data_IF_498304156412
#
_entry.id   IF_498304156412
#
_cell.length_a   1.000
_cell.length_b   1.000
_cell.length_c   1.000
_cell.angle_alpha   90.00
_cell.angle_beta   90.00
_cell.angle_gamma   90.00
#
_symmetry.space_group_name_H-M   'P 1'
#
loop_
_entity.id
_entity.type
_entity.pdbx_description
1 polymer ?
#
# COMPACT_ATOMS: atom_id res chain seq x y z
N UNK A 1 5.63 21.29 43.24
CA UNK A 1 6.05 21.12 41.55
C UNK A 1 4.61 20.31 41.07
N UNK A 2 4.07 21.10 41.02
CA UNK A 2 2.41 20.19 40.37
C UNK A 2 2.95 20.42 38.37
N UNK A 3 2.57 18.93 38.51
CA UNK A 3 3.00 17.89 36.96
C UNK A 3 1.60 18.76 35.76
N UNK A 4 2.11 19.63 35.17
CA UNK A 4 1.59 20.01 34.06
C UNK A 4 0.87 18.85 32.78
N UNK A 5 -0.20 18.26 33.54
CA UNK A 5 -1.32 17.92 33.23
C UNK A 5 -0.75 17.88 31.78
N UNK A 6 -0.23 17.56 30.72
CA UNK A 6 0.08 17.67 29.23
C UNK A 6 -1.25 17.62 28.77
N UNK A 7 -1.91 18.28 28.35
CA UNK A 7 -3.54 18.62 27.66
C UNK A 7 -3.00 17.93 26.47
N UNK A 8 -2.88 16.59 26.10
CA UNK A 8 -2.82 16.57 24.38
C UNK A 8 -3.83 16.61 23.79
N UNK A 9 -3.86 17.17 22.69
CA UNK A 9 -4.69 17.10 21.85
C UNK A 9 -6.05 15.94 21.01
N UNK A 10 -6.69 16.05 21.19
CA UNK A 10 -7.52 14.62 20.68
C UNK A 10 -7.86 14.78 18.68
N UNK A 11 -7.81 13.31 18.52
CA UNK A 11 -7.42 13.07 17.47
C UNK A 11 -8.38 11.98 16.69
N UNK A 12 -9.41 12.24 15.73
CA UNK A 12 -9.77 10.91 15.08
C UNK A 12 -9.55 10.53 13.89
N UNK A 13 -9.11 9.32 13.97
CA UNK A 13 -9.06 8.55 12.47
C UNK A 13 -10.17 8.22 12.20
N UNK A 14 -10.39 7.85 10.92
CA UNK A 14 -11.04 6.85 10.13
C UNK A 14 -10.64 6.17 9.34
N UNK A 15 -10.44 4.69 9.60
CA UNK A 15 -10.05 3.81 9.21
C UNK A 15 -11.05 2.29 9.08
N UNK A 16 -11.17 1.96 7.42
CA UNK A 16 -12.22 1.17 6.72
C UNK A 16 -11.27 -0.38 7.67
N UNK A 17 -10.37 -0.60 7.36
CA UNK A 17 -10.06 -1.67 8.51
C UNK A 17 -8.55 -1.27 9.21
N UNK A 18 -8.87 -1.86 9.91
CA UNK A 18 -7.42 -1.58 11.50
C UNK A 18 -6.87 -3.07 11.77
N UNK A 19 -6.03 -2.74 12.54
CA UNK A 19 -5.82 -4.20 13.51
C UNK A 19 -6.66 -5.09 13.87
N UNK A 20 -6.90 -5.94 14.04
CA UNK A 20 -5.99 -7.31 13.14
C UNK A 20 -5.99 -7.35 11.96
N UNK A 21 -6.94 -6.12 11.04
CA UNK A 21 -7.12 -6.97 9.53
C UNK A 21 -5.76 -6.35 8.92
N UNK A 22 -5.19 -7.18 7.85
CA UNK A 22 -3.74 -7.20 7.25
C UNK A 22 -3.96 -6.48 6.26
N UNK A 23 -5.09 -5.52 5.77
CA UNK A 23 -4.76 -4.37 4.38
C UNK A 23 -4.14 -3.10 4.71
N UNK A 24 -3.12 -3.27 3.40
CA UNK A 24 -2.20 -2.22 3.49
C UNK A 24 -2.06 -1.06 4.42
N UNK A 25 -3.37 -0.26 4.16
CA UNK A 25 -3.58 0.62 4.31
C UNK A 25 -3.96 0.59 5.92
N UNK A 26 -4.93 -0.69 6.43
CA UNK A 26 -4.95 -0.66 7.80
C UNK A 26 -3.71 -1.23 8.37
N UNK A 27 -2.68 -1.53 8.09
CA UNK A 27 -1.22 -1.64 8.54
C UNK A 27 -0.94 -0.08 8.93
N UNK A 28 -1.19 0.58 7.60
CA UNK A 28 -0.35 2.13 7.74
C UNK A 28 -1.32 2.99 8.82
N UNK A 29 -2.07 2.84 8.89
CA UNK A 29 -3.41 3.88 9.96
C UNK A 29 -2.88 2.93 11.02
N UNK A 30 -2.44 1.57 11.37
CA UNK A 30 -2.53 1.39 12.42
C UNK A 30 -0.55 1.48 13.18
N UNK A 31 0.20 1.61 12.65
CA UNK A 31 1.44 2.13 12.94
C UNK A 31 1.54 3.89 13.20
N UNK A 32 0.73 4.65 12.46
CA UNK A 32 0.52 5.88 12.38
C UNK A 32 -0.34 6.18 14.17
N UNK A 33 -1.40 5.31 13.98
CA UNK A 33 -2.29 6.01 15.40
C UNK A 33 -1.51 5.57 16.42
N UNK A 34 -0.83 4.33 16.54
CA UNK A 34 0.17 4.41 17.86
C UNK A 34 1.47 5.48 18.03
N UNK A 35 1.88 5.26 16.49
CA UNK A 35 3.27 6.23 16.61
C UNK A 35 2.96 7.78 17.46
N UNK A 36 1.75 8.04 16.95
CA UNK A 36 1.17 9.29 17.05
C UNK A 36 0.84 9.72 18.53
N UNK A 37 0.46 8.34 19.20
CA UNK A 37 -0.18 8.20 20.67
C UNK A 37 0.47 8.76 21.93
N UNK A 38 1.90 9.08 21.50
CA UNK A 38 2.36 9.80 22.77
C UNK A 38 2.33 11.03 22.66
N UNK A 39 2.23 12.05 21.23
CA UNK A 39 1.92 13.03 21.30
C UNK A 39 0.19 13.59 21.10
N UNK A 40 -0.82 12.76 21.12
CA UNK A 40 -2.16 13.08 20.95
C UNK A 40 -2.84 11.90 21.54
N UNK A 41 -4.40 12.31 22.14
CA UNK A 41 -5.18 11.30 22.13
C UNK A 41 -5.30 10.69 20.95
N UNK A 42 -5.39 9.20 20.47
CA UNK A 42 -5.97 9.19 19.21
C UNK A 42 -7.31 8.20 19.65
N UNK A 43 -8.03 8.43 19.18
CA UNK A 43 -9.31 7.59 18.72
C UNK A 43 -9.70 6.97 17.09
N UNK A 44 -10.03 5.91 16.89
CA UNK A 44 -9.98 5.31 15.67
C UNK A 44 -11.00 4.70 15.70
N UNK A 45 -12.48 5.47 14.42
CA UNK A 45 -13.12 4.50 14.16
C UNK A 45 -12.62 3.14 12.58
N UNK A 46 -13.26 2.03 12.87
CA UNK A 46 -13.24 1.33 12.08
C UNK A 46 -13.95 -0.01 11.91
N UNK A 47 -13.77 -0.34 10.86
CA UNK A 47 -14.91 -2.10 10.97
C UNK A 47 -14.20 -3.09 11.93
N UNK A 48 -15.24 -3.87 12.47
CA UNK A 48 -14.75 -5.02 12.95
C UNK A 48 -13.76 -5.23 12.22
N UNK A 49 -12.78 -6.71 12.83
CA UNK A 49 -12.50 -7.50 11.77
C UNK A 49 -13.43 -8.49 10.54
N UNK A 50 -12.62 -8.04 9.46
CA UNK A 50 -13.85 -8.24 8.48
C UNK A 50 -12.90 -8.53 6.97
N UNK A 51 -11.24 -8.08 6.48
CA UNK A 51 -11.27 -8.06 5.61
C UNK A 51 -10.93 -9.21 5.02
N UNK A 52 -11.22 -10.28 5.41
CA UNK A 52 -11.51 -11.64 4.84
C UNK A 52 -13.01 -11.70 4.27
N UNK A 53 -13.54 -11.21 4.77
CA UNK A 53 -14.90 -11.05 3.88
C UNK A 53 -15.84 -11.92 5.43
N UNK A 54 -15.39 -12.49 6.16
CA UNK A 54 -16.26 -13.25 7.11
C UNK A 54 -16.02 -12.53 8.69
N UNK A 55 -16.75 -12.47 9.47
CA UNK A 55 -16.60 -11.66 10.83
C UNK A 55 -16.99 -12.62 11.90
N UNK A 56 -16.02 -12.43 12.88
CA UNK A 56 -16.12 -13.66 14.16
C UNK A 56 -17.14 -13.45 14.61
N UNK A 57 -17.13 -14.55 15.57
CA UNK A 57 -18.56 -14.52 16.19
C UNK A 57 -19.10 -13.65 17.11
N UNK A 58 -17.50 -12.86 17.83
CA UNK A 58 -18.01 -12.16 19.33
C UNK A 58 -18.22 -10.96 18.86
N UNK A 59 -17.96 -10.54 17.62
CA UNK A 59 -18.23 -9.31 16.86
C UNK A 59 -19.58 -8.81 15.83
N UNK A 60 -20.93 -10.32 16.18
CA UNK A 60 -21.82 -10.49 15.77
C UNK A 60 -23.23 -9.43 16.40
N UNK A 61 -22.55 -9.70 18.01
CA UNK A 61 -24.18 -9.15 19.07
C UNK A 61 -23.86 -7.74 19.11
N UNK A 62 -23.48 -6.66 18.85
CA UNK A 62 -23.43 -5.17 19.33
C UNK A 62 -23.00 -4.96 17.91
N UNK A 63 -23.52 -3.19 18.01
CA UNK A 63 -23.81 -2.60 16.57
C UNK A 63 -21.86 -1.87 16.85
N UNK A 64 -21.54 -1.79 17.89
CA UNK A 64 -20.21 -1.28 18.25
C UNK A 64 -19.53 -1.90 19.53
N UNK A 65 -18.00 -1.75 19.32
CA UNK A 65 -17.59 -2.51 20.66
C UNK A 65 -16.18 -1.54 20.68
N UNK A 66 -15.96 -1.56 21.32
CA UNK A 66 -14.56 -0.14 22.33
C UNK A 66 -13.55 -1.40 22.82
N UNK A 67 -12.15 -0.82 22.18
CA UNK A 67 -11.59 -1.63 22.54
C UNK A 67 -9.99 -0.98 22.86
N UNK A 68 -8.98 -1.01 23.62
CA UNK A 68 -8.18 0.25 23.80
C UNK A 68 -6.93 -1.14 23.14
N UNK A 69 -6.00 -0.76 22.48
CA UNK A 69 -4.84 -1.23 21.48
C UNK A 69 -3.62 -0.18 21.36
N UNK A 70 -2.39 -0.83 22.42
CA UNK A 70 -1.23 -0.01 22.52
C UNK A 70 -1.60 1.63 22.40
N UNK A 71 -2.43 1.96 23.25
CA UNK A 71 -2.41 3.10 24.16
C UNK A 71 -3.64 3.87 22.92
N UNK A 72 -4.07 3.23 21.91
CA UNK A 72 -5.07 3.79 21.14
C UNK A 72 -6.40 3.37 21.65
N UNK A 73 -7.97 4.49 21.69
CA UNK A 73 -8.78 4.19 21.96
C UNK A 73 -9.51 3.76 20.24
N UNK A 74 -10.18 2.74 20.17
CA UNK A 74 -10.67 1.76 19.06
C UNK A 74 -12.93 1.91 18.81
N UNK A 75 -12.98 2.31 17.86
CA UNK A 75 -14.57 2.34 18.28
C UNK A 75 -14.77 1.52 16.97
N UNK A 76 -14.85 0.36 17.09
CA UNK A 76 -15.30 -1.11 15.92
C UNK A 76 -16.88 -1.18 15.68
N UNK A 77 -17.62 -0.43 14.25
CA UNK A 77 -18.15 -0.68 14.05
C UNK A 77 -18.92 -1.89 12.81
N UNK A 78 -20.23 -2.37 13.39
CA UNK A 78 -20.09 -3.32 12.82
C UNK A 78 -20.61 -3.55 11.27
N UNK A 79 -20.27 -4.42 10.32
CA UNK A 79 -20.54 -4.10 8.90
C UNK A 79 -21.21 -5.37 8.81
N UNK A 80 -21.78 -5.49 7.11
CA UNK A 80 -22.64 -7.19 6.97
C UNK A 80 -21.11 -7.49 6.47
N UNK A 81 -21.10 -8.91 6.88
CA UNK A 81 -19.84 -9.90 5.75
C UNK A 81 -20.53 -9.81 4.18
N UNK A 82 -19.07 -9.86 3.42
CA UNK A 82 -19.20 -9.83 1.89
C UNK A 82 -18.63 -10.61 1.44
N UNK A 83 -18.92 -11.45 -0.15
CA UNK A 83 -17.87 -11.90 -0.49
C UNK A 83 -16.89 -10.99 -1.65
N UNK A 84 -15.95 -11.51 -1.30
CA UNK A 84 -14.77 -10.92 -2.41
C UNK A 84 -14.70 -10.92 -3.94
N UNK A 85 -15.80 -11.80 -4.40
CA UNK A 85 -15.78 -11.79 -5.61
C UNK A 85 -17.22 -11.40 -6.00
N UNK A 86 -17.95 -10.66 -4.97
CA UNK A 86 -19.15 -10.10 -5.15
C UNK A 86 -18.77 -8.93 -5.14
N UNK A 87 -18.61 -7.48 -6.27
CA UNK A 87 -19.12 -6.16 -6.37
C UNK A 87 -20.55 -5.60 -5.38
N UNK A 88 -21.25 -6.46 -5.29
CA UNK A 88 -22.42 -5.82 -4.77
C UNK A 88 -22.46 -6.11 -3.06
N UNK A 89 -22.37 -7.27 -2.52
CA UNK A 89 -22.12 -7.23 -1.62
C UNK A 89 -20.53 -6.25 -0.67
N UNK A 90 -19.12 -6.14 -1.56
CA UNK A 90 -18.40 -5.26 -1.26
C UNK A 90 -18.87 -3.64 -0.68
N UNK A 91 -19.86 -3.57 -1.98
CA UNK A 91 -20.64 -1.86 -1.65
C UNK A 91 -20.99 -1.88 -0.80
N UNK A 92 -21.87 -2.67 -0.48
CA UNK A 92 -22.99 -2.55 0.76
C UNK A 92 -22.23 -2.61 1.71
N UNK A 93 -20.91 -3.81 1.94
CA UNK A 93 -19.90 -3.61 3.54
C UNK A 93 -19.98 -1.82 3.09
N UNK A 94 -18.89 -1.67 2.17
CA UNK A 94 -18.58 -0.20 2.58
C UNK A 94 -19.43 1.03 3.00
N UNK A 95 -20.87 1.12 2.27
CA UNK A 95 -21.75 2.11 2.65
C UNK A 95 -22.63 1.80 4.05
N UNK A 96 -22.04 0.11 4.18
CA UNK A 96 -22.81 0.63 5.71
C UNK A 96 -21.54 0.93 6.72
N UNK A 97 -20.07 0.68 6.12
CA UNK A 97 -19.13 1.71 7.41
C UNK A 97 -19.51 2.88 7.24
N UNK A 98 -19.13 3.65 5.83
CA UNK A 98 -19.47 4.97 5.93
C UNK A 98 -20.68 5.58 7.29
N UNK A 99 -22.17 4.53 6.66
CA UNK A 99 -23.32 5.33 7.92
C UNK A 99 -22.79 5.32 9.27
N UNK A 100 -22.13 3.86 9.53
CA UNK A 100 -21.61 3.21 11.00
C UNK A 100 -21.12 4.39 11.81
N UNK A 101 -20.13 4.75 10.23
CA UNK A 101 -18.73 5.53 11.21
C UNK A 101 -19.28 6.59 11.40
N UNK A 102 -20.66 7.39 10.70
CA UNK A 102 -20.88 8.45 11.16
C UNK A 102 -21.94 8.40 12.49
N UNK A 103 -22.56 7.66 12.27
CA UNK A 103 -23.14 7.22 13.95
C UNK A 103 -22.16 7.88 14.75
N UNK A 104 -21.30 6.64 14.68
CA UNK A 104 -19.96 6.47 15.92
C UNK A 104 -19.64 8.08 16.12
N UNK A 105 -19.29 8.36 15.12
CA UNK A 105 -18.62 9.75 15.46
C UNK A 105 -19.12 10.53 16.66
N UNK A 106 -20.66 10.83 16.28
CA UNK A 106 -21.37 11.95 17.04
C UNK A 106 -21.18 11.17 19.07
N UNK A 107 -20.89 9.88 19.07
CA UNK A 107 -20.32 8.98 20.19
C UNK A 107 -19.16 9.10 21.14
N UNK A 108 -18.50 9.22 20.24
CA UNK A 108 -16.95 9.68 20.63
C UNK A 108 -16.75 11.03 21.14
N UNK A 109 -16.01 11.60 21.90
CA UNK A 109 -15.58 12.90 22.57
C UNK A 109 -15.67 13.93 21.54
N UNK A 110 -14.87 15.14 22.63
CA UNK A 110 -14.83 16.47 21.65
C UNK A 110 -12.95 15.71 20.50
N UNK A 111 -13.07 16.55 19.48
CA UNK A 111 -11.79 16.18 18.69
C UNK A 111 -11.34 17.51 18.22
N UNK A 112 -10.13 17.81 18.44
CA UNK A 112 -9.61 18.97 17.66
C UNK A 112 -9.35 18.79 16.41
N UNK A 113 -8.71 16.89 16.26
CA UNK A 113 -7.99 17.05 14.38
C UNK A 113 -9.25 15.40 13.69
N UNK A 114 -9.41 15.61 12.46
CA UNK A 114 -10.32 14.64 11.85
C UNK A 114 -9.09 14.13 10.91
N UNK A 115 -8.60 12.97 10.87
CA UNK A 115 -7.44 12.41 10.10
C UNK A 115 -8.62 11.67 8.98
N UNK A 116 -8.54 11.38 7.85
CA UNK A 116 -8.83 10.64 7.10
C UNK A 116 -8.11 10.08 5.45
N UNK A 117 -8.42 9.29 4.78
CA UNK A 117 -7.61 8.64 3.95
C UNK A 117 -8.77 8.58 2.56
N UNK A 118 -8.18 8.29 1.33
CA UNK A 118 -8.74 8.37 0.24
C UNK A 118 -9.11 7.00 0.29
N UNK A 119 -9.34 6.08 1.10
CA UNK A 119 -10.14 4.50 0.84
C UNK A 119 -11.26 4.59 2.02
N UNK A 120 -12.67 4.37 2.08
CA UNK A 120 -12.96 3.66 0.62
C UNK A 120 -12.84 4.72 -0.69
N UNK A 121 -13.09 4.47 -1.66
CA UNK A 121 -12.77 5.63 -2.96
C UNK A 121 -13.69 6.58 -2.57
N UNK A 122 -13.46 7.85 -2.64
CA UNK A 122 -14.24 9.05 -2.67
C UNK A 122 -15.12 9.26 -1.20
N UNK A 123 -15.58 7.94 -1.06
CA UNK A 123 -16.10 8.20 0.29
C UNK A 123 -15.49 8.53 2.06
N UNK A 124 -14.15 8.15 1.72
CA UNK A 124 -13.31 8.41 2.94
C UNK A 124 -13.15 9.58 3.17
N UNK A 125 -12.85 10.64 1.90
CA UNK A 125 -12.50 12.02 1.97
C UNK A 125 -13.98 12.88 2.63
N UNK A 126 -14.92 12.31 1.86
CA UNK A 126 -16.48 12.86 2.59
C UNK A 126 -16.61 12.02 4.04
N UNK A 127 -16.35 11.04 4.25
CA UNK A 127 -16.47 10.71 6.03
C UNK A 127 -15.67 11.47 6.90
N UNK A 128 -14.24 12.18 6.33
CA UNK A 128 -13.84 13.00 6.99
C UNK A 128 -14.61 14.37 6.78
N UNK A 129 -15.36 14.83 5.88
CA UNK A 129 -15.13 16.63 5.70
C UNK A 129 -16.82 16.49 6.51
N UNK A 130 -17.48 15.12 6.46
CA UNK A 130 -19.13 14.61 7.72
C UNK A 130 -18.40 14.80 9.23
N UNK A 131 -17.39 14.07 9.69
CA UNK A 131 -16.55 14.00 10.58
C UNK A 131 -15.96 15.42 11.79
N UNK A 132 -15.34 15.95 10.64
CA UNK A 132 -14.79 17.12 11.19
C UNK A 132 -15.77 18.24 11.42
N UNK A 133 -16.92 18.51 10.48
CA UNK A 133 -18.01 19.66 10.79
C UNK A 133 -19.02 18.60 12.16
N UNK A 134 -19.05 17.79 12.30
CA UNK A 134 -19.56 17.01 13.30
C UNK A 134 -19.14 17.36 15.01
N UNK A 135 -17.29 17.41 14.80
CA UNK A 135 -17.03 17.74 15.96
C UNK A 135 -15.81 18.97 15.40
N UNK A 136 -16.48 19.78 14.67
CA UNK A 136 -15.65 21.17 14.75
C UNK A 136 -14.15 21.31 14.75
N UNK A 137 -13.72 20.25 13.97
CA UNK A 137 -12.21 19.96 14.41
C UNK A 137 -11.31 20.20 12.77
N UNK A 138 -10.34 20.17 12.60
CA UNK A 138 -9.23 20.37 11.46
C UNK A 138 -9.39 18.85 10.95
N UNK A 139 -9.54 19.42 9.21
CA UNK A 139 -9.44 18.38 8.69
C UNK A 139 -8.46 18.02 8.23
N UNK A 140 -7.41 16.46 8.14
CA UNK A 140 -6.60 16.12 7.24
C UNK A 140 -6.99 15.07 6.61
N UNK A 141 -6.85 15.36 5.03
CA UNK A 141 -6.86 14.42 4.37
C UNK A 141 -5.81 13.68 3.55
N UNK A 142 -5.99 12.36 3.43
CA UNK A 142 -4.05 11.16 3.25
C UNK A 142 -4.66 11.04 2.18
N UNK A 143 -4.13 11.03 0.80
CA UNK A 143 -4.54 10.87 -0.36
C UNK A 143 -3.61 9.91 -0.48
N UNK A 144 -4.17 8.31 -0.44
CA UNK A 144 -3.24 6.72 -0.69
C UNK A 144 -3.23 6.73 -2.46
N UNK A 145 -4.42 7.36 -3.33
CA UNK A 145 -5.27 6.62 -4.32
C UNK A 145 -5.79 7.86 -5.01
N UNK A 146 -5.63 7.97 -6.22
CA UNK A 146 -6.54 9.13 -6.18
C UNK A 146 -7.63 8.59 -7.38
N UNK A 147 -8.85 8.68 -6.92
CA UNK A 147 -10.12 8.49 -7.54
C UNK A 147 -10.63 9.85 -8.07
N UNK A 148 -10.90 9.53 -9.11
CA UNK A 148 -11.22 8.43 -10.27
C UNK A 148 -10.36 7.93 -10.89
N UNK A 149 -9.19 8.68 -11.10
CA UNK A 149 -7.91 8.45 -11.57
C UNK A 149 -7.73 7.20 -12.08
N UNK A 150 -7.69 6.72 -11.04
CA UNK A 150 -7.39 5.24 -10.62
C UNK A 150 -8.04 3.84 -11.54
N UNK A 151 -9.11 4.33 -11.04
CA UNK A 151 -10.49 3.62 -11.92
C UNK A 151 -10.34 3.59 -13.26
N UNK A 152 -9.65 4.60 -13.92
CA UNK A 152 -9.67 5.31 -14.98
C UNK A 152 -8.71 4.37 -15.70
N UNK A 153 -7.48 4.18 -15.05
CA UNK A 153 -6.24 3.45 -15.46
C UNK A 153 -6.40 2.03 -15.92
N UNK A 154 -7.22 1.55 -15.25
CA UNK A 154 -7.49 0.21 -15.11
C UNK A 154 -8.63 -0.28 -16.37
N UNK A 155 -9.21 1.36 -16.74
CA UNK A 155 -10.94 0.74 -17.38
C UNK A 155 -11.87 -0.40 -16.77
N UNK A 156 -11.70 -0.07 -15.39
CA UNK A 156 -13.01 -0.50 -14.43
C UNK A 156 -14.14 0.10 -15.05
N UNK A 157 -14.52 1.22 -15.20
CA UNK A 157 -15.61 1.85 -15.66
C UNK A 157 -15.16 2.66 -16.27
N UNK A 158 -16.51 2.43 -17.50
CA UNK A 158 -16.31 3.68 -19.09
C UNK A 158 -17.48 4.87 -18.50
N UNK A 159 -18.39 4.40 -17.54
CA UNK A 159 -18.87 5.63 -17.74
C UNK A 159 -18.66 7.02 -16.67
N UNK A 160 -19.02 7.46 -18.00
CA UNK A 160 -18.76 9.61 -17.53
C UNK A 160 -19.31 9.90 -16.57
N UNK A 161 -20.46 9.69 -16.94
CA UNK A 161 -21.47 10.54 -15.18
C UNK A 161 -21.22 10.16 -14.13
N UNK A 162 -20.56 8.38 -13.53
CA UNK A 162 -20.29 7.88 -12.15
C UNK A 162 -18.59 8.71 -12.42
N UNK A 163 -18.30 8.66 -13.25
CA UNK A 163 -16.58 9.08 -12.90
C UNK A 163 -16.44 10.77 -13.17
N UNK A 164 -17.50 11.35 -13.15
CA UNK A 164 -17.63 13.15 -13.08
C UNK A 164 -18.09 13.30 -11.62
N UNK A 165 -18.93 12.17 -11.32
CA UNK A 165 -19.16 12.48 -9.64
C UNK A 165 -18.60 12.06 -8.91
N UNK A 166 -17.31 10.98 -8.65
CA UNK A 166 -16.53 10.53 -8.33
C UNK A 166 -15.35 11.89 -8.12
N UNK A 167 -14.87 12.63 -9.40
CA UNK A 167 -14.37 13.74 -9.41
C UNK A 167 -14.40 14.73 -8.93
N UNK A 168 -16.00 15.32 -8.70
CA UNK A 168 -16.52 16.44 -7.99
C UNK A 168 -16.88 16.64 -6.90
N UNK A 169 -16.76 15.07 -6.31
CA UNK A 169 -17.06 14.63 -4.75
C UNK A 169 -15.58 14.37 -4.23
N UNK A 170 -14.43 14.37 -4.61
CA UNK A 170 -13.42 14.12 -4.50
C UNK A 170 -12.57 15.71 -3.91
N UNK A 171 -12.59 16.15 -5.31
CA UNK A 171 -12.77 17.34 -5.42
C UNK A 171 -12.69 18.50 -4.39
N UNK A 172 -14.65 17.98 -4.02
CA UNK A 172 -15.20 19.04 -2.83
C UNK A 172 -14.14 18.24 -1.66
N UNK A 173 -13.98 17.00 -1.42
CA UNK A 173 -13.25 17.13 -0.13
C UNK A 173 -12.32 17.58 0.15
N UNK A 174 -11.41 18.02 -1.05
CA UNK A 174 -9.91 18.06 -0.82
C UNK A 174 -9.97 19.61 -0.71
N UNK A 175 -11.60 20.48 -1.29
CA UNK A 175 -11.35 22.04 -0.78
C UNK A 175 -11.89 22.15 0.28
N UNK A 176 -12.38 21.20 1.56
CA UNK A 176 -12.24 21.00 2.87
C UNK A 176 -11.68 20.60 3.61
N UNK A 177 -10.34 20.47 3.26
CA UNK A 177 -9.24 19.77 3.79
C UNK A 177 -8.32 21.17 4.28
N UNK A 178 -8.11 21.04 5.49
CA UNK A 178 -6.97 22.34 6.16
C UNK A 178 -5.74 22.23 5.75
N UNK A 179 -5.58 20.88 4.99
CA UNK A 179 -4.29 19.70 5.00
C UNK A 179 -4.63 18.51 4.07
N UNK A 180 -3.96 18.53 3.08
CA UNK A 180 -3.88 17.73 2.15
C UNK A 180 -2.53 16.68 2.42
N UNK A 181 -2.04 15.36 2.63
CA UNK A 181 -1.13 14.59 2.36
C UNK A 181 -1.45 14.03 1.27
N UNK A 182 -0.12 14.00 0.56
CA UNK A 182 -0.31 13.23 -0.69
C UNK A 182 1.05 12.33 -0.25
N UNK A 183 1.24 10.48 -0.35
CA UNK A 183 2.68 9.78 -0.58
C UNK A 183 3.18 9.55 -2.13
N UNK A 184 3.04 10.36 -2.83
CA UNK A 184 3.87 10.72 -3.61
C UNK A 184 4.59 11.92 -4.36
N UNK A 185 5.23 12.26 -4.72
CA UNK A 185 5.91 13.59 -5.31
C UNK A 185 5.61 13.91 -6.30
N UNK A 186 5.06 13.08 -7.55
CA UNK A 186 4.40 12.73 -8.67
C UNK A 186 3.25 12.96 -8.42
N UNK A 187 2.43 12.54 -7.42
CA UNK A 187 0.73 12.57 -6.87
C UNK A 187 0.90 14.33 -6.85
N UNK A 188 2.02 15.17 -6.36
CA UNK A 188 1.82 16.81 -5.94
C UNK A 188 0.97 17.24 -7.66
N UNK A 189 2.00 16.86 -8.94
CA UNK A 189 1.38 16.99 -10.05
C UNK A 189 0.00 16.91 -10.56
N UNK A 190 -0.46 16.10 -9.97
CA UNK A 190 -2.15 15.38 -10.06
C UNK A 190 -2.69 16.13 -9.23
N UNK A 191 -2.33 16.51 -7.74
CA UNK A 191 -3.12 17.52 -7.16
C UNK A 191 -2.95 18.65 -7.99
N UNK A 192 -2.14 19.39 -8.27
CA UNK A 192 -1.92 21.08 -9.26
C UNK A 192 -3.06 20.62 -10.01
N UNK A 193 -2.63 20.20 -11.21
CA UNK A 193 -3.88 19.57 -12.05
C UNK A 193 -4.95 19.72 -12.05
N UNK A 194 -5.66 18.90 -10.79
CA UNK A 194 -6.96 19.27 -11.18
C UNK A 194 -7.70 20.55 -10.25
N UNK A 195 -6.47 21.36 -9.49
CA UNK A 195 -7.14 22.78 -9.13
C UNK A 195 -6.46 23.76 -9.67
N UNK A 196 -5.57 24.00 -10.37
CA UNK A 196 -4.91 25.12 -11.09
C UNK A 196 -4.16 25.61 -10.27
N UNK A 197 -4.21 27.18 -10.15
CA UNK A 197 -3.88 27.73 -9.38
C UNK A 197 -4.38 27.91 -7.66
N UNK A 198 -5.56 26.88 -7.71
CA UNK A 198 -6.68 27.01 -6.50
C UNK A 198 -6.33 25.75 -5.48
N UNK A 199 -4.91 25.61 -5.44
CA UNK A 199 -4.70 24.12 -4.66
C UNK A 199 -4.83 24.25 -3.48
N UNK A 200 -5.60 23.35 -2.46
CA UNK A 200 -5.48 23.78 -1.14
C UNK A 200 -4.26 23.40 -0.40
N UNK A 201 -4.04 23.69 0.44
CA UNK A 201 -2.89 23.16 1.30
C UNK A 201 -2.50 22.14 1.43
N UNK A 202 -1.02 21.68 0.86
CA UNK A 202 -0.50 20.21 1.00
C UNK A 202 1.01 19.92 1.35
N UNK A 203 1.09 18.92 1.65
CA UNK A 203 2.28 18.12 1.82
C UNK A 203 2.64 16.70 1.13
N UNK A 204 3.58 16.24 0.52
CA UNK A 204 4.35 15.13 0.56
C UNK A 204 4.59 14.72 1.97
N UNK A 205 4.42 13.22 1.93
CA UNK A 205 4.93 12.06 3.12
C UNK A 205 4.63 11.30 2.46
N UNK A 206 5.94 10.07 2.31
CA UNK A 206 5.93 8.50 1.66
C UNK A 206 5.56 8.00 3.09
N UNK A 207 4.44 6.96 2.25
CA UNK A 207 4.34 5.57 3.53
C UNK A 207 5.70 4.91 3.36
N UNK A 208 5.78 4.02 4.37
CA UNK A 208 6.65 3.23 5.02
C UNK A 208 6.42 2.13 5.12
N UNK A 209 7.40 1.09 5.29
CA UNK A 209 7.25 0.04 5.73
C UNK A 209 8.37 -0.18 7.13
N UNK A 210 7.68 -1.18 8.15
CA UNK A 210 8.94 -1.76 9.02
C UNK A 210 10.30 -2.02 9.17
N UNK A 211 10.89 -1.25 8.69
CA UNK A 211 12.29 -1.41 8.29
C UNK A 211 13.15 -2.21 9.23
N UNK A 212 12.46 -2.38 10.69
CA UNK A 212 13.18 -3.01 11.62
C UNK A 212 12.80 -4.95 12.03
N UNK A 213 11.55 -4.58 11.41
CA UNK A 213 10.94 -5.99 11.03
C UNK A 213 11.38 -6.65 9.79
N UNK A 214 11.65 -5.78 8.76
CA UNK A 214 12.15 -6.43 7.36
C UNK A 214 13.63 -5.76 7.45
N UNK A 215 14.58 -6.89 7.46
CA UNK A 215 15.95 -6.69 7.60
C UNK A 215 16.93 -7.64 6.10
N UNK A 216 17.84 -7.53 5.82
CA UNK A 216 18.66 -8.02 4.95
C UNK A 216 19.01 -9.49 5.94
N UNK A 217 18.93 -10.53 5.25
CA UNK A 217 19.06 -11.55 6.21
C UNK A 217 20.15 -12.47 4.66
N UNK A 218 20.56 -13.10 5.52
CA UNK A 218 21.69 -14.19 4.36
C UNK A 218 21.05 -15.30 3.72
N UNK A 219 21.50 -15.45 2.99
CA UNK A 219 21.39 -16.43 1.94
C UNK A 219 21.23 -18.03 2.41
N UNK A 220 21.84 -18.51 3.73
CA UNK A 220 21.98 -19.61 4.50
C UNK A 220 21.09 -19.37 5.53
N UNK A 221 20.30 -18.40 5.91
CA UNK A 221 19.33 -17.88 6.87
C UNK A 221 18.45 -19.32 6.87
N UNK A 222 18.19 -20.06 7.92
CA UNK A 222 17.22 -21.13 8.08
C UNK A 222 16.15 -20.58 7.98
N UNK A 223 15.22 -19.46 7.61
CA UNK A 223 14.02 -19.42 7.18
C UNK A 223 13.89 -19.16 5.80
N UNK A 224 14.56 -18.52 5.57
CA UNK A 224 14.76 -18.17 3.52
C UNK A 224 15.54 -19.59 3.16
N UNK A 225 16.26 -20.40 3.56
CA UNK A 225 16.21 -22.17 3.17
C UNK A 225 14.64 -22.76 3.33
N UNK A 226 14.44 -23.07 4.79
CA UNK A 226 12.79 -23.33 4.62
C UNK A 226 11.91 -22.58 3.41
N UNK A 227 12.16 -21.11 3.14
CA UNK A 227 11.05 -21.04 1.81
C UNK A 227 11.23 -21.21 0.92
N UNK A 228 12.54 -21.42 0.49
CA UNK A 228 12.94 -21.61 -1.16
C UNK A 228 12.46 -22.81 -1.41
N UNK A 229 13.04 -23.90 -0.29
CA UNK A 229 12.62 -25.63 -0.07
C UNK A 229 11.32 -25.80 -0.29
N UNK A 230 10.71 -24.91 0.69
CA UNK A 230 8.94 -25.27 0.10
C UNK A 230 8.31 -24.77 -0.90
N UNK A 231 9.02 -23.81 -1.16
CA UNK A 231 8.43 -23.71 -3.29
C UNK A 231 9.33 -23.66 -4.25
N UNK A 232 10.03 -25.29 -4.01
CA UNK A 232 11.20 -25.33 -4.82
C UNK A 232 12.46 -24.06 -5.69
N UNK A 233 12.65 -23.36 -4.87
CA UNK A 233 12.93 -22.39 -5.79
C UNK A 233 14.54 -23.03 -4.87
N UNK A 234 15.33 -23.50 -4.33
CA UNK A 234 16.33 -23.81 -4.04
C UNK A 234 17.10 -23.67 -5.17
N UNK A 235 18.67 -23.58 -4.79
CA UNK A 235 19.73 -23.58 -6.18
C UNK A 235 18.90 -22.93 -7.25
N UNK A 236 18.12 -21.85 -7.05
CA UNK A 236 17.43 -21.40 -8.25
C UNK A 236 17.69 -19.53 -8.08
N UNK A 237 18.24 -18.79 -8.93
CA UNK A 237 18.51 -17.57 -9.57
C UNK A 237 16.50 -17.09 -9.14
N UNK A 238 16.35 -16.48 -8.70
CA UNK A 238 15.10 -16.25 -8.28
C UNK A 238 15.02 -14.64 -8.63
N UNK A 239 13.98 -13.99 -9.72
CA UNK A 239 12.75 -13.46 -9.58
C UNK A 239 11.66 -13.58 -8.90
N UNK A 240 11.55 -12.02 -8.10
CA UNK A 240 10.37 -12.27 -6.80
C UNK A 240 9.31 -11.06 -7.25
N UNK A 241 8.07 -11.00 -7.26
CA UNK A 241 6.87 -9.94 -7.48
C UNK A 241 6.66 -10.47 -6.50
N UNK A 242 6.22 -9.56 -5.12
CA UNK A 242 4.90 -9.83 -3.76
C UNK A 242 4.24 -8.77 -3.62
N UNK A 243 3.05 -9.42 -4.03
CA UNK A 243 2.09 -8.46 -3.48
C UNK A 243 0.45 -8.75 -4.25
N UNK A 244 -0.31 -7.86 -4.41
CA UNK A 244 -1.88 -7.98 -5.50
C UNK A 244 -1.23 -8.21 -7.05
N UNK A 245 -2.01 -8.90 -7.29
CA UNK A 245 -1.81 -10.16 -8.33
C UNK A 245 -3.10 -9.49 -9.18
N UNK A 246 -3.25 -8.08 -9.68
CA UNK A 246 -4.08 -7.81 -10.20
C UNK A 246 -3.80 -6.62 -11.55
N UNK A 247 -5.00 -5.94 -11.98
CA UNK A 247 -4.63 -5.33 -13.29
C UNK A 247 -3.92 -4.15 -13.02
N UNK A 248 -3.71 -3.51 -12.10
CA UNK A 248 -2.61 -2.17 -12.29
C UNK A 248 -1.40 -2.17 -12.61
N UNK A 249 -0.82 -3.46 -12.90
CA UNK A 249 0.58 -4.47 -12.74
C UNK A 249 1.07 -4.63 -14.29
N UNK A 250 0.18 -4.95 -14.86
CA UNK A 250 0.49 -5.53 -16.20
C UNK A 250 0.93 -6.43 -16.03
N UNK A 251 0.75 -7.54 -15.40
CA UNK A 251 1.30 -9.06 -15.25
C UNK A 251 1.43 -10.13 -16.47
N UNK A 252 0.26 -9.63 -17.34
CA UNK A 252 0.07 -10.60 -18.09
C UNK A 252 0.74 -10.30 -19.54
N UNK A 253 1.15 -9.12 -19.50
CA UNK A 253 2.04 -8.68 -20.62
C UNK A 253 3.30 -9.32 -20.04
N UNK A 254 3.80 -8.82 -19.05
CA UNK A 254 5.22 -9.31 -18.27
C UNK A 254 5.59 -10.97 -18.35
N UNK A 255 4.64 -11.72 -18.00
CA UNK A 255 4.87 -13.02 -18.05
C UNK A 255 4.62 -13.45 -19.48
N UNK A 256 4.60 -12.89 -21.21
CA UNK A 256 5.02 -13.69 -21.63
C UNK A 256 6.42 -13.17 -22.47
N UNK A 257 7.06 -11.85 -21.72
CA UNK A 257 8.02 -11.99 -21.84
C UNK A 257 9.50 -13.08 -21.26
N UNK A 258 8.91 -13.16 -19.81
CA UNK A 258 9.22 -14.03 -19.32
C UNK A 258 9.29 -15.69 -19.96
N UNK A 259 7.88 -16.20 -20.40
CA UNK A 259 8.27 -17.12 -21.10
C UNK A 259 9.33 -17.35 -22.20
N UNK A 260 9.65 -16.52 -22.24
CA UNK A 260 11.22 -16.54 -23.26
C UNK A 260 12.58 -16.76 -22.86
N UNK A 261 12.64 -17.33 -21.48
CA UNK A 261 13.36 -18.02 -20.42
C UNK A 261 13.12 -19.35 -20.03
N UNK A 262 12.03 -19.87 -20.83
CA UNK A 262 11.51 -21.52 -20.48
C UNK A 262 12.64 -22.02 -20.45
N UNK A 263 14.12 -21.63 -21.05
CA UNK A 263 15.15 -23.03 -21.70
C UNK A 263 16.03 -22.83 -20.06
N UNK A 264 16.00 -21.97 -19.49
CA UNK A 264 16.88 -21.72 -18.31
C UNK A 264 16.01 -21.92 -17.26
N UNK A 265 16.92 -23.11 -16.75
CA UNK A 265 16.16 -24.25 -15.75
C UNK A 265 16.70 -23.71 -14.51
N UNK A 266 17.52 -23.21 -14.35
CA UNK A 266 18.56 -22.32 -12.97
C UNK A 266 17.62 -21.24 -12.82
N UNK A 267 17.09 -20.69 -13.45
CA UNK A 267 15.70 -19.30 -13.41
C UNK A 267 14.76 -19.94 -12.93
N UNK A 268 14.07 -18.92 -12.00
CA UNK A 268 12.82 -19.11 -12.09
C UNK A 268 11.97 -17.64 -11.75
N UNK A 269 10.62 -17.89 -11.67
CA UNK A 269 10.20 -16.39 -11.69
C UNK A 269 8.74 -16.20 -10.63
N UNK A 270 9.43 -16.26 -9.60
CA UNK A 270 7.91 -16.33 -8.38
C UNK A 270 7.29 -14.79 -8.21
N UNK A 271 5.93 -15.18 -8.40
CA UNK A 271 5.01 -14.41 -8.19
C UNK A 271 3.95 -14.94 -6.51
N UNK A 272 4.03 -13.82 -5.61
CA UNK A 272 3.53 -13.97 -4.17
C UNK A 272 2.73 -12.76 -4.29
N UNK A 273 1.71 -14.07 -3.59
CA UNK A 273 0.30 -13.13 -3.68
C UNK A 273 -1.21 -13.62 -4.28
N UNK A 274 -2.29 -12.79 -4.29
CA UNK A 274 -3.40 -13.26 -4.81
C UNK A 274 -4.20 -12.42 -5.71
N UNK A 275 -5.00 -12.07 -6.27
CA UNK A 275 -5.43 -11.09 -7.29
C UNK A 275 -5.88 -11.52 -8.53
N UNK A 276 -6.64 -10.47 -9.39
CA UNK A 276 -7.73 -10.80 -10.22
C UNK A 276 -7.26 -12.10 -11.41
N UNK A 277 -6.26 -11.30 -11.63
CA UNK A 277 -5.67 -11.82 -12.85
C UNK A 277 -4.62 -13.23 -12.52
N UNK A 278 -4.33 -13.74 -11.79
CA UNK A 278 -3.91 -14.84 -11.01
C UNK A 278 -4.21 -15.97 -12.05
N UNK A 279 -5.41 -16.67 -12.00
CA UNK A 279 -6.04 -17.30 -12.85
C UNK A 279 -5.88 -17.48 -14.08
N UNK A 280 -5.85 -16.63 -14.77
CA UNK A 280 -5.08 -16.04 -16.28
C UNK A 280 -3.55 -16.53 -16.26
N UNK A 281 -3.06 -15.78 -15.52
CA UNK A 281 -1.57 -16.26 -15.22
C UNK A 281 -1.49 -17.49 -15.48
N UNK A 282 -2.02 -18.68 -14.06
CA UNK A 282 -1.52 -19.43 -14.35
C UNK A 282 -2.41 -20.58 -15.95
N UNK A 283 -3.23 -19.95 -16.00
CA UNK A 283 -3.66 -20.93 -17.35
C UNK A 283 -2.74 -20.73 -18.37
N UNK A 284 -2.24 -19.40 -18.81
CA UNK A 284 -1.34 -19.06 -19.60
C UNK A 284 0.01 -20.07 -19.15
N UNK A 285 0.43 -20.61 -18.31
CA UNK A 285 1.72 -21.11 -17.97
C UNK A 285 1.46 -22.92 -18.19
N UNK A 286 0.37 -23.12 -17.68
CA UNK A 286 -0.27 -24.71 -18.43
C UNK A 286 -0.24 -25.10 -19.92
N UNK A 287 -1.41 -23.89 -20.50
CA UNK A 287 -1.20 -23.84 -22.09
C UNK A 287 -0.04 -24.01 -22.49
N UNK A 288 1.40 -23.09 -22.37
CA UNK A 288 2.52 -23.30 -22.97
C UNK A 288 3.28 -23.86 -22.28
N UNK A 289 2.90 -24.99 -20.96
CA UNK A 289 4.18 -25.91 -20.45
C UNK A 289 5.16 -25.47 -20.49
N UNK A 290 5.27 -23.83 -19.33
CA UNK A 290 6.31 -23.16 -18.88
C UNK A 290 5.94 -23.73 -17.21
N UNK A 291 7.45 -24.22 -17.06
CA UNK A 291 8.10 -24.88 -15.99
C UNK A 291 8.38 -23.40 -14.97
N UNK A 292 9.51 -22.51 -15.46
CA UNK A 292 9.82 -21.09 -14.87
C UNK A 292 9.39 -20.42 -14.15
N UNK A 293 7.85 -20.34 -14.13
CA UNK A 293 7.01 -19.41 -13.22
C UNK A 293 6.99 -20.09 -12.05
N UNK A 294 6.48 -19.78 -10.67
CA UNK A 294 6.13 -20.69 -9.56
C UNK A 294 4.89 -19.45 -8.88
N UNK A 295 3.93 -19.68 -8.89
CA UNK A 295 3.13 -18.95 -7.90
C UNK A 295 2.86 -19.48 -6.01
N UNK A 296 3.08 -18.43 -5.40
CA UNK A 296 3.12 -18.85 -4.35
C UNK A 296 1.71 -18.02 -3.49
N UNK A 297 0.87 -18.61 -2.46
CA UNK A 297 0.16 -18.01 -1.93
C UNK A 297 0.66 -16.63 -1.01
N UNK A 298 -0.19 -15.74 -0.33
CA UNK A 298 -0.17 -14.95 0.20
C UNK A 298 0.69 -15.05 2.06
N UNK A 299 1.70 -14.76 2.12
CA UNK A 299 1.96 -14.86 3.00
C UNK A 299 1.83 -14.41 4.55
N UNK A 300 1.80 -15.13 5.43
CA UNK A 300 1.84 -14.24 6.68
C UNK A 300 3.12 -13.21 7.33
N UNK A 301 2.51 -11.96 8.03
CA UNK A 301 3.26 -11.05 8.27
C UNK A 301 4.46 -11.50 8.79
N UNK A 302 4.82 -12.92 9.51
CA UNK A 302 6.02 -13.04 10.06
C UNK A 302 6.71 -13.91 9.29
N UNK A 303 6.25 -14.32 7.83
CA UNK A 303 7.00 -14.98 7.26
C UNK A 303 7.56 -14.22 6.12
N UNK A 304 7.25 -12.65 6.10
CA UNK A 304 7.42 -11.78 5.30
C UNK A 304 9.00 -11.54 4.70
N UNK A 305 9.37 -11.68 5.98
CA UNK A 305 10.96 -11.59 5.80
C UNK A 305 11.68 -12.36 5.14
N UNK A 306 11.16 -13.25 4.96
CA UNK A 306 12.16 -14.84 4.87
C UNK A 306 11.64 -14.99 3.27
N UNK A 307 10.26 -14.54 3.14
CA UNK A 307 9.44 -14.35 1.63
C UNK A 307 10.42 -13.39 0.47
N UNK A 308 10.35 -12.13 1.36
CA UNK A 308 11.58 -10.75 0.32
C UNK A 308 13.05 -11.14 0.52
N UNK A 309 13.67 -12.15 1.72
CA UNK A 309 15.07 -12.45 1.53
C UNK A 309 15.71 -13.25 0.10
N UNK A 310 14.17 -14.44 0.23
CA UNK A 310 14.37 -15.78 -0.68
C UNK A 310 14.56 -15.57 -2.23
N UNK A 311 14.53 -13.94 -2.92
CA UNK A 311 13.92 -13.54 -3.78
C UNK A 311 15.83 -13.01 -4.26
N UNK A 312 16.38 -13.01 -5.02
CA UNK A 312 17.40 -12.57 -5.42
C UNK A 312 17.40 -11.09 -6.46
N UNK A 313 16.42 -10.85 -6.99
CA UNK A 313 15.97 -9.64 -8.02
C UNK A 313 14.40 -9.46 -7.98
N UNK A 314 14.25 -8.60 -7.57
CA UNK A 314 12.46 -8.19 -7.11
C UNK A 314 11.87 -7.44 -8.52
N UNK A 315 10.57 -7.55 -8.34
CA UNK A 315 9.79 -6.81 -9.07
C UNK A 315 8.61 -5.95 -9.09
N UNK A 316 9.37 -4.73 -9.10
CA UNK A 316 8.46 -3.48 -8.80
C UNK A 316 7.61 -2.80 -10.25
N UNK A 317 6.56 -2.94 -10.27
CA UNK A 317 6.16 -2.85 -11.68
C UNK A 317 4.55 -1.89 -11.34
N UNK A 318 4.21 -1.13 -12.42
CA UNK A 318 2.37 -0.52 -12.58
C UNK A 318 2.60 -0.51 -14.01
N UNK A 319 1.56 -0.62 -14.29
CA UNK A 319 0.24 -0.33 -15.84
C UNK A 319 1.33 1.21 -16.20
N UNK A 320 0.66 1.45 -17.24
CA UNK A 320 0.62 2.51 -17.89
C UNK A 320 -0.54 3.64 -17.15
N UNK A 321 0.00 4.91 -17.19
CA UNK A 321 -0.93 5.72 -16.32
C UNK A 321 -1.50 5.77 -15.20
N UNK A 322 -0.41 5.07 -14.03
CA UNK A 322 -0.64 5.35 -12.97
C UNK A 322 0.58 5.96 -12.38
N UNK A 323 1.32 6.61 -13.04
CA UNK A 323 2.25 8.17 -12.82
C UNK A 323 1.04 9.05 -11.94
N UNK A 324 1.53 9.21 -10.59
CA UNK A 324 1.03 10.25 -10.15
C UNK A 324 -0.78 9.95 -9.63
N UNK A 325 -1.17 8.70 -9.51
CA UNK A 325 -1.98 8.36 -9.36
C UNK A 325 -2.06 7.34 -8.21
N UNK A 326 -1.01 6.59 -7.76
CA UNK A 326 -0.77 5.50 -6.48
C UNK A 326 0.67 5.45 -6.62
N UNK A 327 1.22 5.14 -5.55
CA UNK A 327 2.51 4.69 -5.35
C UNK A 327 2.70 3.36 -4.95
N UNK A 328 3.43 2.07 -5.76
CA UNK A 328 3.75 0.93 -5.54
C UNK A 328 4.35 0.93 -3.94
N UNK A 329 3.72 0.26 -2.85
CA UNK A 329 4.37 0.53 -1.56
C UNK A 329 5.32 -1.04 -1.75
N UNK A 330 5.51 -1.53 -2.61
CA UNK A 330 6.16 -2.58 -2.48
C UNK A 330 7.68 -2.41 -2.49
N UNK A 331 7.83 -1.46 -3.02
CA UNK A 331 9.37 -0.93 -3.49
C UNK A 331 10.11 -0.79 -1.76
N UNK A 332 9.18 -0.08 -0.85
CA UNK A 332 9.76 0.02 0.77
C UNK A 332 10.37 -1.56 1.54
N UNK A 333 9.61 -2.72 0.82
CA UNK A 333 9.65 -4.11 1.48
C UNK A 333 11.00 -4.60 0.76
N UNK A 334 11.27 -4.40 -0.69
CA UNK A 334 12.46 -4.53 -1.12
C UNK A 334 13.66 -4.46 -0.84
N UNK A 335 13.53 -2.65 -0.63
CA UNK A 335 14.45 -2.11 0.30
C UNK A 335 14.96 -2.41 1.37
N UNK A 336 13.61 -2.59 2.22
CA UNK A 336 14.25 -3.08 3.47
C UNK A 336 15.02 -4.39 3.34
N UNK A 337 14.94 -5.63 2.72
CA UNK A 337 15.27 -6.77 3.10
C UNK A 337 16.44 -6.13 1.96
N UNK A 338 16.93 -5.08 1.89
CA UNK A 338 18.43 -5.07 1.19
C UNK A 338 18.82 -5.84 -0.64
N UNK A 339 17.37 -5.54 -0.98
CA UNK A 339 17.55 -6.58 -2.60
C UNK A 339 17.36 -5.83 -3.96
N UNK A 340 18.26 -6.06 -4.80
CA UNK A 340 17.75 -5.23 -5.99
C UNK A 340 16.34 -5.33 -6.86
N UNK A 341 15.69 -3.83 -7.40
CA UNK A 341 15.12 -3.98 -7.97
C UNK A 341 14.93 -3.77 -9.31
N UNK A 342 14.08 -4.92 -10.61
CA UNK A 342 13.99 -4.51 -11.42
C UNK A 342 12.28 -3.46 -11.67
N UNK A 343 12.76 -2.39 -11.81
CA UNK A 343 11.40 -1.68 -12.07
C UNK A 343 10.93 -1.67 -13.47
N UNK A 344 9.10 -1.47 -13.75
CA UNK A 344 8.78 -1.21 -15.15
C UNK A 344 7.77 -0.42 -14.52
N UNK A 345 8.20 1.10 -14.82
CA UNK A 345 7.58 2.39 -14.06
C UNK A 345 7.58 3.73 -14.87
N UNK A 346 6.57 4.23 -14.89
CA UNK A 346 6.60 5.81 -15.80
C UNK A 346 7.72 6.50 -15.74
N UNK A 347 8.51 7.33 -16.71
CA UNK A 347 9.54 8.41 -16.02
C UNK A 347 8.49 9.52 -15.34
N UNK A 348 9.35 9.57 -13.89
CA UNK A 348 9.23 10.78 -12.83
C UNK A 348 7.65 10.31 -12.03
N UNK A 349 7.22 8.55 -12.12
CA UNK A 349 7.16 8.19 -11.06
C UNK A 349 7.66 8.18 -9.58
N UNK A 350 6.73 8.22 -8.23
CA UNK A 350 7.87 8.53 -7.19
C UNK A 350 8.52 6.98 -7.56
N UNK A 351 8.24 6.07 -7.31
CA UNK A 351 8.68 4.80 -7.35
C UNK A 351 9.78 4.81 -8.31
N UNK A 352 10.04 5.27 -9.22
CA UNK A 352 11.31 5.45 -10.04
C UNK A 352 11.98 6.33 -9.79
N UNK A 353 11.73 7.33 -9.11
CA UNK A 353 12.61 8.18 -8.99
C UNK A 353 13.03 7.93 -7.75
N UNK A 354 12.95 7.31 -6.75
CA UNK A 354 13.39 6.30 -5.57
C UNK A 354 14.45 5.55 -5.67
N UNK A 355 14.52 4.76 -7.32
CA UNK A 355 15.76 3.92 -7.56
C UNK A 355 16.48 4.72 -8.68
N UNK A 356 16.01 5.55 -9.25
CA UNK A 356 16.91 6.07 -9.75
C UNK A 356 18.04 7.28 -8.71
N UNK A 357 17.52 7.61 -7.75
CA UNK A 357 18.33 8.42 -6.12
C UNK A 357 18.99 7.49 -5.60
N UNK A 358 18.80 6.20 -5.40
CA UNK A 358 19.32 5.23 -4.18
C UNK A 358 20.29 4.18 -5.62
N UNK A 359 19.73 4.06 -6.83
CA UNK A 359 20.77 3.18 -7.25
C UNK A 359 20.25 1.77 -6.84
N UNK A 360 19.23 1.36 -6.35
CA UNK A 360 18.77 -0.04 -5.97
C UNK A 360 18.40 -0.79 -6.93
N UNK A 361 18.07 -0.24 -8.67
CA UNK A 361 18.09 -0.90 -9.35
C UNK A 361 17.59 -0.94 -11.03
N UNK A 362 17.34 -1.51 -11.68
CA UNK A 362 17.39 -1.08 -12.86
C UNK A 362 15.95 -0.64 -13.90
N UNK A 363 15.38 0.38 -14.53
CA UNK A 363 14.17 0.39 -14.62
C UNK A 363 13.92 0.60 -16.39
N UNK A 364 12.84 0.41 -16.68
CA UNK A 364 11.88 0.66 -17.97
C UNK A 364 10.82 0.70 -18.18
N UNK A 365 10.22 1.45 -18.95
CA UNK A 365 8.79 1.84 -19.00
C UNK A 365 8.52 0.99 -18.97
N UNK A 366 7.00 0.73 -18.79
CA UNK A 366 5.79 0.24 -18.92
C UNK A 366 5.64 -0.06 -20.48
N UNK A 367 4.94 -1.47 -20.86
CA UNK A 367 5.34 -2.16 -22.23
C UNK A 367 6.23 -1.98 -22.93
N UNK A 368 7.35 -1.28 -22.55
CA UNK A 368 8.57 -1.99 -23.25
C UNK A 368 9.02 -2.93 -22.83
N UNK A 369 8.56 -3.94 -23.40
CA UNK A 369 8.76 -5.61 -23.34
C UNK A 369 10.30 -5.86 -24.07
N UNK A 370 11.02 -5.09 -24.44
CA UNK A 370 12.17 -5.00 -24.93
C UNK A 370 13.34 -4.65 -23.98
N UNK A 371 13.20 -3.51 -24.13
CA UNK A 371 13.94 -3.04 -22.80
C UNK A 371 13.85 -4.10 -21.35
N UNK A 372 12.71 -3.90 -20.83
CA UNK A 372 12.38 -5.29 -19.59
C UNK A 372 13.19 -6.69 -19.80
N UNK A 373 13.16 -7.27 -21.03
CA UNK A 373 14.20 -8.68 -21.31
C UNK A 373 15.31 -8.39 -21.01
N UNK A 374 15.95 -7.26 -21.78
CA UNK A 374 16.90 -6.91 -22.01
C UNK A 374 17.65 -6.85 -19.88
N UNK A 375 16.87 -6.19 -19.33
CA UNK A 375 17.18 -5.64 -17.95
C UNK A 375 17.29 -7.05 -17.04
N UNK A 376 16.37 -8.31 -17.63
CA UNK A 376 16.18 -9.37 -17.20
C UNK A 376 17.59 -9.93 -17.42
N UNK A 377 18.03 -10.13 -18.74
CA UNK A 377 19.16 -11.20 -19.24
C UNK A 377 20.52 -10.29 -18.33
N UNK A 378 20.32 -8.51 -18.19
CA UNK A 378 21.67 -8.11 -17.49
C UNK A 378 21.74 -8.69 -16.16
N UNK A 379 20.37 -9.07 -15.46
CA UNK A 379 20.71 -9.70 -14.17
C UNK A 379 21.16 -10.58 -13.84
N UNK A 380 20.36 -11.41 -15.09
CA UNK A 380 21.20 -12.91 -14.92
C UNK A 380 23.02 -12.93 -15.02
N UNK A 381 23.10 -12.15 -16.26
CA UNK A 381 24.86 -12.46 -16.09
C UNK A 381 25.36 -11.70 -15.25
N UNK A 382 24.76 -10.72 -14.30
CA UNK A 382 25.15 -10.15 -13.04
C UNK A 382 25.36 -11.36 -11.75
N UNK A 383 25.31 -12.32 -12.20
CA UNK A 383 24.21 -12.91 -10.69
C UNK A 383 25.48 -13.38 -9.68
N UNK A 384 26.53 -13.70 -10.16
CA UNK A 384 28.11 -14.08 -9.80
C UNK A 384 28.98 -12.84 -9.16
N UNK A 385 28.88 -11.45 -9.74
CA UNK A 385 29.93 -10.30 -9.56
C UNK A 385 29.83 -9.50 -8.56
N UNK A 386 28.67 -10.08 -7.67
CA UNK A 386 28.81 -9.03 -6.32
C UNK A 386 27.85 -7.87 -6.49
N UNK A 387 27.87 -7.27 -7.70
CA UNK A 387 26.96 -6.09 -8.13
C UNK A 387 25.66 -6.09 -7.83
N UNK A 388 24.60 -7.37 -7.84
CA UNK A 388 23.77 -7.15 -7.11
C UNK A 388 23.40 -6.75 -5.68
N UNK A 389 24.06 -7.78 -4.89
CA UNK A 389 24.89 -7.42 -3.72
C UNK A 389 24.54 -6.35 -3.51
N UNK A 390 25.72 -5.21 -3.96
CA UNK A 390 26.00 -3.70 -3.55
C UNK A 390 24.58 -3.10 -3.92
N UNK A 391 24.13 -3.43 -4.84
CA UNK A 391 22.52 -2.46 -5.55
C UNK A 391 21.35 -2.57 -4.63
N UNK A 392 21.08 -3.98 -3.73
CA UNK A 392 20.14 -4.05 -2.83
C UNK A 392 20.72 -3.22 -1.84
N UNK A 393 21.88 -3.39 -1.30
CA UNK A 393 22.33 -2.26 -0.09
C UNK A 393 22.20 -1.11 -0.38
N UNK A 394 22.64 -0.66 -1.43
CA UNK A 394 22.57 1.23 -1.85
C UNK A 394 20.61 1.00 -1.46
N UNK A 395 19.59 0.20 -1.58
CA UNK A 395 18.55 0.43 -1.62
C UNK A 395 18.08 0.76 -0.07
N UNK A 396 18.59 -0.46 0.74
CA UNK A 396 18.74 -0.67 1.96
C UNK A 396 19.07 0.81 3.02
N UNK A 397 20.09 1.48 2.18
CA UNK A 397 20.92 2.63 3.00
C UNK A 397 19.91 3.42 2.39
N UNK A 398 19.52 3.56 1.69
CA UNK A 398 18.53 5.41 1.18
C UNK A 398 16.97 5.25 2.08
N UNK A 399 16.66 3.67 2.04
CA UNK A 399 15.32 3.95 3.30
C UNK A 399 15.71 3.67 4.54
N UNK A 400 16.72 3.74 5.19
CA UNK A 400 17.06 4.21 6.49
C UNK A 400 18.01 5.85 6.34
N UNK A 401 18.08 6.24 5.58
CA UNK A 401 18.25 7.75 5.57
C UNK A 401 17.22 8.26 5.23
N UNK A 402 16.02 7.33 4.14
CA UNK A 402 14.93 8.93 4.08
C UNK A 402 13.28 8.45 4.18
N UNK A 403 13.36 7.05 4.09
CA UNK A 403 11.74 6.42 4.33
C UNK A 403 11.44 5.49 5.44
N UNK A 404 12.18 5.57 6.10
CA UNK A 404 11.93 4.84 7.92
C UNK A 404 10.53 5.16 8.32
N UNK A 405 9.97 4.37 9.24
CA UNK A 405 8.50 4.24 9.67
C UNK A 405 8.54 5.89 10.70
N UNK A 406 9.73 5.59 11.62
CA UNK A 406 9.86 6.78 12.61
C UNK A 406 10.08 8.17 11.98
N UNK A 407 10.94 7.95 10.82
CA UNK A 407 10.76 9.54 10.09
C UNK A 407 9.55 10.03 9.70
N UNK A 408 8.56 9.14 8.87
CA UNK A 408 7.25 9.31 8.50
C UNK A 408 6.10 9.74 9.35
N UNK A 409 6.31 8.86 10.52
CA UNK A 409 5.16 8.67 11.39
C UNK A 409 5.74 10.69 12.33
N UNK A 410 6.74 10.83 12.40
CA UNK A 410 7.61 12.20 13.00
C UNK A 410 6.69 13.23 11.78
N UNK A 411 6.80 13.14 10.92
CA UNK A 411 6.42 14.03 9.75
C UNK A 411 4.87 14.35 10.14
N UNK A 412 4.09 13.60 10.22
CA UNK A 412 2.86 13.50 10.49
C UNK A 412 2.50 14.13 11.65
N UNK A 413 3.03 13.74 12.67
CA UNK A 413 2.97 14.22 13.68
C UNK A 413 3.23 15.97 13.84
N UNK A 414 4.19 16.33 13.13
CA UNK A 414 4.37 17.72 12.85
C UNK A 414 3.74 18.39 12.26
N UNK A 415 3.17 17.84 11.47
CA UNK A 415 2.51 18.44 10.51
C UNK A 415 0.70 18.32 11.20
N UNK A 416 0.23 17.75 11.82
CA UNK A 416 -1.05 17.65 12.82
C UNK A 416 -0.47 18.66 13.96
N UNK A 417 0.24 18.89 14.73
CA UNK A 417 0.94 20.06 14.95
C UNK A 417 0.80 21.07 14.92
N UNK A 418 0.98 21.56 13.76
CA UNK A 418 1.12 22.82 12.61
C UNK A 418 -0.22 23.50 12.30
N UNK A 419 -1.80 22.85 12.81
CA UNK A 419 -2.72 23.37 12.36
C UNK A 419 -3.55 23.67 14.06
#
# INVERSE_FOLDING_TARGET
MESRANNKKNILIYAHYYYPDVASTGQILTDLAEGISGDFNVTVICTVPSYTGIIDSRYKSKRYYLEKINGVHVVRVRVPEFDKTSSYSRIRNIVSYFFAAIRATKKVGTQDYVYTISQPPVLGGLLGVIGSRIKRAKLIYNIQDFNPEQIRAVEFTKNKLILRAMMHLDKYSCRQADKIIVVGRDMVGTLKSRFGSKVPPYIHINNWINEKEIVPLSGDDAGVLRFKEKYGLSSKFVFMYSGNIGLYYDLLGIQKVIARFSDLTDVVFAFVGQGTVLEEMKSYCRNNELSNMVFIPYQDKEDLVYSLNAGDVHFVVNANGIKGVSVPSKIDGVMAAGKPVLGILEKGSEARMILEESGCGIVSEPEDYEAFEKNIRYFIDSRTNGSLQEMGLKGREYLEQNLTKDLSIRKYSEVIKSL
#
